data_IF_643546872610
#
_entry.id   IF_643546872610
#
_cell.length_a   1.000
_cell.length_b   1.000
_cell.length_c   1.000
_cell.angle_alpha   90.00
_cell.angle_beta   90.00
_cell.angle_gamma   90.00
#
_symmetry.space_group_name_H-M   'P 1'
#
loop_
_entity.id
_entity.type
_entity.pdbx_description
1 polymer ?
#
# COMPACT_ATOMS: atom_id res chain seq x y z
N UNK A 1 -3.55 20.22 -4.70
CA UNK A 1 -3.30 18.85 -4.45
C UNK A 1 -3.59 17.89 -2.91
N UNK A 2 -3.58 17.09 -2.92
CA UNK A 2 -4.00 16.45 -1.78
C UNK A 2 -3.33 14.90 -1.93
N UNK A 3 -3.37 14.47 -0.82
CA UNK A 3 -2.55 12.80 -0.53
C UNK A 3 -3.87 12.18 0.07
N UNK A 4 -4.00 10.83 -1.33
CA UNK A 4 -4.95 10.10 -1.45
C UNK A 4 -3.70 8.79 -0.27
N UNK A 5 -5.40 8.21 0.63
CA UNK A 5 -4.22 6.97 0.81
C UNK A 5 -5.45 5.60 1.13
N UNK A 6 -4.78 4.38 0.11
CA UNK A 6 -5.63 3.32 -0.35
C UNK A 6 -4.97 2.13 0.50
N UNK A 7 -5.69 1.33 1.38
CA UNK A 7 -5.00 0.31 2.26
C UNK A 7 -6.59 -0.27 3.01
N UNK A 8 -6.05 -1.48 4.42
CA UNK A 8 -6.97 -1.62 4.95
C UNK A 8 -7.53 -0.74 6.09
N UNK A 9 -8.80 -0.68 6.90
CA UNK A 9 -9.04 0.09 8.03
C UNK A 9 -8.13 1.01 8.88
N UNK A 10 -6.95 -0.26 9.12
CA UNK A 10 -6.20 0.07 10.48
C UNK A 10 -5.05 0.99 9.69
N UNK A 11 -4.63 0.53 8.61
CA UNK A 11 -3.63 1.66 7.77
C UNK A 11 -4.42 2.87 7.80
N UNK A 12 -5.65 2.93 6.88
CA UNK A 12 -5.70 4.58 6.46
C UNK A 12 -6.41 5.28 7.76
N UNK A 13 -6.56 4.58 9.22
CA UNK A 13 -7.14 5.13 10.53
C UNK A 13 -5.83 6.13 11.17
N UNK A 14 -4.47 6.09 11.13
CA UNK A 14 -3.27 6.69 10.98
C UNK A 14 -3.28 7.82 10.07
N UNK A 15 -3.73 8.11 9.10
CA UNK A 15 -4.11 8.86 8.10
C UNK A 15 -5.07 9.77 8.22
N UNK A 16 -6.04 9.50 8.59
CA UNK A 16 -7.35 10.49 8.90
C UNK A 16 -6.85 10.88 10.15
N UNK A 17 -6.04 10.79 11.51
CA UNK A 17 -5.93 11.29 12.59
C UNK A 17 -5.14 12.23 12.20
N UNK A 18 -4.08 12.46 10.83
CA UNK A 18 -3.11 13.47 10.75
C UNK A 18 -4.09 14.20 10.01
N UNK A 19 -5.60 14.53 9.50
CA UNK A 19 -5.31 14.95 8.78
C UNK A 19 -5.93 15.15 7.59
N UNK A 20 -5.83 13.82 6.82
CA UNK A 20 -5.57 13.48 5.44
C UNK A 20 -7.06 13.12 5.32
N UNK A 21 -7.66 14.14 4.03
CA UNK A 21 -8.88 13.99 3.61
C UNK A 21 -9.41 12.86 2.76
N UNK A 22 -8.65 12.16 1.99
CA UNK A 22 -9.14 11.44 1.24
C UNK A 22 -8.61 9.97 1.10
N UNK A 23 -8.95 9.11 1.88
CA UNK A 23 -8.93 7.81 1.96
C UNK A 23 -9.93 6.55 1.50
N UNK A 24 -9.16 5.65 1.23
CA UNK A 24 -10.10 4.67 0.01
C UNK A 24 -9.97 3.14 1.21
N UNK A 25 -10.55 2.45 2.03
CA UNK A 25 -10.54 1.54 2.49
C UNK A 25 -10.82 0.01 1.76
N UNK A 26 -10.28 -0.55 2.05
CA UNK A 26 -10.04 -2.26 1.18
C UNK A 26 -10.54 -3.05 1.67
N UNK A 27 -11.53 -3.59 1.59
CA UNK A 27 -12.11 -4.61 2.61
C UNK A 27 -12.71 -6.06 1.67
N UNK A 28 -13.53 -7.05 2.04
CA UNK A 28 -13.69 -8.39 1.06
C UNK A 28 -14.51 -7.38 0.39
N UNK A 29 -15.15 -6.57 0.33
CA UNK A 29 -16.36 -6.31 -0.75
C UNK A 29 -15.51 -5.22 -1.79
N UNK A 30 -15.01 -4.60 -1.53
CA UNK A 30 -14.01 -3.37 -1.93
C UNK A 30 -12.59 -4.13 -2.49
N UNK A 31 -12.66 -4.54 -3.79
CA UNK A 31 -11.34 -4.45 -4.38
C UNK A 31 -9.69 -3.45 -4.43
N UNK A 32 -8.86 -3.86 -4.04
CA UNK A 32 -7.72 -3.11 -4.19
C UNK A 32 -8.08 -2.22 -5.56
N UNK A 33 -8.04 -3.09 -6.80
CA UNK A 33 -8.30 -2.73 -7.81
C UNK A 33 -9.38 -1.22 -8.15
N UNK A 34 -10.54 -1.64 -7.49
CA UNK A 34 -11.56 -0.54 -7.67
C UNK A 34 -11.44 1.08 -6.38
N UNK A 35 -10.62 0.87 -5.47
CA UNK A 35 -10.23 1.80 -4.79
C UNK A 35 -9.24 2.56 -5.71
N UNK A 36 -8.16 2.31 -6.32
CA UNK A 36 -7.26 2.93 -7.16
C UNK A 36 -7.81 3.35 -7.95
N UNK A 37 -8.67 2.63 -9.08
CA UNK A 37 -9.18 3.57 -9.88
C UNK A 37 -10.38 4.75 -9.52
N UNK A 38 -11.05 4.37 -8.33
CA UNK A 38 -11.93 5.96 -7.50
C UNK A 38 -11.25 7.14 -7.41
N UNK A 39 -9.53 6.66 -6.60
CA UNK A 39 -8.69 7.67 -6.30
C UNK A 39 -8.01 7.79 -7.81
N UNK A 40 -7.71 7.27 -8.91
CA UNK A 40 -7.20 7.78 -10.25
C UNK A 40 -8.33 9.06 -10.50
N UNK A 41 -9.60 8.81 -10.43
CA UNK A 41 -10.47 9.41 -11.14
C UNK A 41 -10.58 11.23 -10.48
N UNK A 42 -10.03 11.04 -9.02
CA UNK A 42 -10.35 12.23 -8.41
C UNK A 42 -8.74 12.77 -8.88
N UNK A 43 -8.89 14.34 -9.84
CA UNK A 43 -7.65 14.78 -10.31
C UNK A 43 -7.14 16.14 -8.81
N UNK A 44 -7.63 15.98 -7.60
CA UNK A 44 -7.12 16.67 -6.72
C UNK A 44 -5.94 16.31 -6.41
N UNK A 45 -6.03 14.76 -6.33
CA UNK A 45 -4.94 13.77 -5.73
C UNK A 45 -4.07 14.17 -6.02
N UNK A 46 -2.77 14.51 -5.81
CA UNK A 46 -1.42 14.57 -5.89
C UNK A 46 -0.70 13.69 -5.52
N UNK A 47 -0.51 13.25 -4.77
CA UNK A 47 -0.10 12.21 -3.88
C UNK A 47 -0.57 11.20 -3.70
N UNK A 48 -0.38 9.46 -4.18
CA UNK A 48 -1.35 8.30 -3.69
C UNK A 48 -0.70 7.39 -2.95
N UNK A 49 -0.82 7.52 -1.69
CA UNK A 49 0.06 6.31 -1.00
C UNK A 49 -0.56 5.23 -0.76
N UNK A 50 -0.01 4.06 -1.08
CA UNK A 50 -1.41 2.55 -1.02
C UNK A 50 -0.22 1.60 0.07
N UNK A 51 -1.01 0.62 0.81
CA UNK A 51 0.21 -0.15 1.18
C UNK A 51 0.04 -1.37 0.00
N UNK A 52 1.45 -2.02 0.56
CA UNK A 52 2.38 -2.81 -0.20
C UNK A 52 1.51 -4.29 -0.50
N UNK A 53 0.56 -4.56 0.57
CA UNK A 53 0.10 -5.64 0.47
C UNK A 53 -1.17 -5.28 -0.77
N UNK A 54 -1.57 -4.91 -0.93
CA UNK A 54 -3.01 -4.20 -1.94
C UNK A 54 -2.23 -3.59 -3.44
N UNK A 55 -1.12 -3.46 -3.20
CA UNK A 55 0.40 -2.84 -4.47
C UNK A 55 0.21 -4.27 -5.09
N UNK A 56 0.43 -4.61 -4.30
CA UNK A 56 0.97 -6.43 -5.19
C UNK A 56 -0.24 -7.32 -5.59
N UNK A 57 -1.54 -6.86 -5.33
CA UNK A 57 -2.77 -7.49 -5.16
C UNK A 57 -3.35 -6.90 -6.89
N UNK A 58 -2.56 -5.44 -7.13
CA UNK A 58 -2.98 -4.98 -8.33
C UNK A 58 -1.94 -6.04 -9.64
N UNK A 59 -3.49 -5.61 -10.78
CA UNK A 59 -2.46 -6.45 -11.45
C UNK A 59 -1.35 -5.69 -12.57
N UNK A 60 -0.39 -6.44 -13.36
CA UNK A 60 0.90 -5.95 -13.21
C UNK A 60 0.41 -4.24 -14.21
N UNK A 61 -0.35 -5.15 -15.55
CA UNK A 61 -1.10 -3.57 -16.11
C UNK A 61 -1.38 -2.10 -15.38
N UNK A 62 -2.06 -2.41 -14.50
CA UNK A 62 -2.66 -1.74 -13.50
C UNK A 62 -1.24 -0.58 -12.47
N UNK A 63 -0.20 -1.31 -11.83
CA UNK A 63 0.93 -0.82 -11.94
C UNK A 63 1.62 -0.42 -12.91
N UNK A 64 1.95 -0.87 -14.24
CA UNK A 64 3.05 -0.17 -14.71
C UNK A 64 2.15 1.00 -15.46
N UNK A 65 0.78 0.95 -15.29
CA UNK A 65 0.30 2.43 -15.71
C UNK A 65 0.14 3.59 -14.48
N UNK A 66 0.56 2.91 -13.55
CA UNK A 66 0.76 3.98 -12.27
C UNK A 66 2.20 4.65 -11.96
N UNK A 67 2.78 3.17 -12.38
CA UNK A 67 4.26 3.48 -12.38
C UNK A 67 4.89 5.00 -13.26
N UNK A 68 4.48 4.67 -14.79
CA UNK A 68 4.78 5.70 -15.90
C UNK A 68 3.54 6.76 -15.71
N UNK A 69 2.49 6.64 -15.18
CA UNK A 69 1.73 8.49 -14.54
C UNK A 69 2.63 9.06 -13.98
N UNK A 70 2.56 10.57 -14.23
CA UNK A 70 3.48 11.68 -13.72
C UNK A 70 2.26 12.54 -12.69
N UNK A 71 0.78 11.85 -12.30
CA UNK A 71 0.32 12.35 -11.72
C UNK A 71 -0.99 11.73 -11.56
N UNK A 72 -1.17 11.19 -10.60
CA UNK A 72 -0.60 11.25 -8.87
C UNK A 72 0.78 10.24 -9.52
N UNK A 73 1.19 11.12 -8.10
CA UNK A 73 2.59 10.00 -7.77
C UNK A 73 2.15 9.17 -6.79
N UNK A 74 2.90 7.97 -7.17
CA UNK A 74 2.13 6.96 -6.32
C UNK A 74 3.45 6.14 -5.33
N UNK A 75 2.77 6.27 -3.95
CA UNK A 75 3.91 5.56 -2.78
C UNK A 75 3.39 4.21 -1.93
N UNK A 76 4.20 3.22 -2.84
CA UNK A 76 3.87 1.90 -1.99
C UNK A 76 4.74 1.83 -0.54
N UNK A 77 3.82 2.13 0.55
CA UNK A 77 4.46 1.72 1.98
C UNK A 77 3.96 0.43 2.55
N UNK A 78 5.37 -0.42 2.73
CA UNK A 78 5.12 -1.57 3.68
C UNK A 78 6.04 -2.71 3.11
N UNK A 79 7.06 -2.32 2.97
CA UNK A 79 8.35 -3.34 3.04
C UNK A 79 8.21 -3.60 4.61
N UNK A 80 7.50 -5.08 4.60
CA UNK A 80 6.92 -5.96 5.85
C UNK A 80 8.93 -5.73 6.55
N UNK A 81 8.26 -5.32 7.62
CA UNK A 81 9.36 -5.72 8.42
C UNK A 81 10.37 -6.86 8.64
N UNK A 82 10.90 -7.29 8.09
CA UNK A 82 11.81 -7.97 8.22
C UNK A 82 11.72 -9.45 8.55
N UNK A 83 11.33 -10.16 7.12
CA UNK A 83 11.50 -11.73 7.36
C UNK A 83 12.79 -12.00 7.07
N UNK A 84 13.74 -11.11 6.65
CA UNK A 84 14.96 -11.32 6.11
C UNK A 84 16.00 -11.91 7.87
N UNK A 85 15.81 -11.38 8.59
CA UNK A 85 16.38 -11.55 10.06
C UNK A 85 16.04 -12.46 10.43
N UNK A 86 14.98 -12.85 10.33
CA UNK A 86 14.90 -14.31 10.51
C UNK A 86 15.92 -15.44 9.99
N UNK A 87 15.13 -15.25 8.81
CA UNK A 87 16.07 -16.21 8.01
C UNK A 87 17.56 -16.16 7.92
N UNK A 88 18.16 -15.03 8.18
CA UNK A 88 19.55 -14.72 8.51
C UNK A 88 19.91 -15.62 9.84
N UNK A 89 19.41 -15.33 10.88
CA UNK A 89 19.64 -15.77 12.38
C UNK A 89 19.47 -17.87 11.92
N UNK A 90 18.57 -18.08 11.26
CA UNK A 90 18.34 -19.05 11.03
C UNK A 90 19.36 -20.17 9.84
N UNK A 91 19.67 -19.17 9.26
CA UNK A 91 20.89 -19.51 8.29
C UNK A 91 22.44 -19.34 8.92
N UNK A 92 22.79 -18.68 9.85
CA UNK A 92 23.77 -18.60 10.65
C UNK A 92 23.83 -19.28 12.27
N UNK A 93 23.17 -19.84 12.97
CA UNK A 93 22.81 -20.40 13.46
C UNK A 93 22.20 -21.97 13.65
N UNK A 94 21.77 -22.30 12.42
CA UNK A 94 21.60 -23.87 12.08
C UNK A 94 20.36 -24.46 12.71
N UNK A 95 19.80 -24.12 13.64
CA UNK A 95 18.85 -24.21 14.65
C UNK A 95 17.68 -23.28 14.97
N UNK A 96 16.71 -23.70 14.83
CA UNK A 96 14.88 -23.01 15.05
C UNK A 96 15.02 -22.76 16.55
N UNK A 97 15.14 -21.79 17.22
CA UNK A 97 15.23 -21.56 19.02
C UNK A 97 13.82 -21.67 19.27
N UNK A 98 12.60 -21.34 18.39
CA UNK A 98 11.48 -20.80 19.42
C UNK A 98 10.69 -22.37 19.05
N UNK A 99 10.03 -22.71 20.28
CA UNK A 99 8.93 -24.05 19.87
C UNK A 99 7.71 -23.22 20.34
#
# INVERSE_FOLDING_TARGET
>A
MEIGVIGREMFTTGFRLVGVHKWFSVNDEVDSEKAVKTALEDKNIGVLVIHDTEWQELEEKTQTKLSNSVSPTVIAIGSSVDNTLRERIRTAVGVDLWK
#
